data_IF_165563539811
#
_entry.id   IF_165563539811
#
_cell.length_a   1.000
_cell.length_b   1.000
_cell.length_c   1.000
_cell.angle_alpha   90.00
_cell.angle_beta   90.00
_cell.angle_gamma   90.00
#
_symmetry.space_group_name_H-M   'P 1'
#
loop_
_entity.id
_entity.type
_entity.pdbx_description
1 polymer ?
#
# COMPACT_ATOMS: atom_id res chain seq x y z
N UNK A 1 -6.59 -42.44 -35.64
CA UNK A 1 -6.85 -41.30 -35.24
C UNK A 1 -6.04 -40.46 -36.52
N UNK A 2 -7.65 -39.28 -36.66
CA UNK A 2 -7.39 -38.40 -38.33
C UNK A 2 -6.32 -37.33 -37.87
N UNK A 3 -5.49 -37.13 -38.70
CA UNK A 3 -4.68 -36.10 -38.54
C UNK A 3 -4.79 -34.83 -38.18
N UNK A 4 -6.23 -34.52 -38.90
CA UNK A 4 -7.00 -33.26 -38.75
C UNK A 4 -7.11 -32.97 -36.98
N UNK A 5 -7.82 -34.15 -36.72
CA UNK A 5 -8.08 -34.26 -35.02
C UNK A 5 -7.21 -33.84 -34.07
N UNK A 6 -5.75 -34.97 -34.98
CA UNK A 6 -4.59 -34.69 -34.34
C UNK A 6 -3.68 -32.67 -33.31
N UNK A 7 -4.13 -32.55 -34.72
CA UNK A 7 -3.56 -30.78 -34.90
C UNK A 7 -4.46 -30.03 -33.99
N UNK A 8 -5.75 -30.50 -33.77
CA UNK A 8 -6.98 -29.38 -32.96
C UNK A 8 -6.59 -29.53 -31.69
N UNK A 9 -6.26 -30.76 -31.42
CA UNK A 9 -6.10 -30.84 -29.80
C UNK A 9 -4.48 -30.23 -29.31
N UNK A 10 -3.80 -30.35 -30.19
CA UNK A 10 -2.32 -29.38 -30.13
C UNK A 10 -2.41 -27.87 -30.21
N UNK A 11 -3.79 -27.34 -30.81
CA UNK A 11 -3.89 -26.20 -30.80
C UNK A 11 -4.52 -25.62 -29.33
N UNK A 12 -5.27 -26.54 -29.26
CA UNK A 12 -6.08 -26.17 -28.02
C UNK A 12 -5.11 -26.05 -26.53
N UNK A 13 -4.06 -26.90 -27.11
CA UNK A 13 -3.02 -26.84 -25.65
C UNK A 13 -1.94 -25.68 -25.33
N UNK A 14 -1.79 -25.05 -26.15
CA UNK A 14 -0.96 -23.44 -26.52
C UNK A 14 -2.10 -22.37 -25.99
N UNK A 15 -3.61 -22.56 -25.65
CA UNK A 15 -4.20 -21.51 -25.26
C UNK A 15 -4.21 -21.32 -23.69
N UNK A 16 -4.16 -22.56 -23.35
CA UNK A 16 -3.67 -22.29 -21.56
C UNK A 16 -2.66 -21.31 -20.74
N UNK A 17 -1.82 -21.28 -21.25
CA UNK A 17 -0.76 -20.13 -20.80
C UNK A 17 -1.40 -18.46 -20.58
N UNK A 18 -1.60 -18.47 -19.62
CA UNK A 18 -2.19 -17.00 -19.03
C UNK A 18 -0.66 -16.69 -18.06
N UNK A 19 0.61 -16.07 -18.50
CA UNK A 19 1.55 -16.01 -17.35
C UNK A 19 0.85 -15.32 -16.45
N UNK A 20 0.23 -15.67 -15.12
CA UNK A 20 -0.04 -14.75 -13.53
C UNK A 20 1.32 -14.18 -13.29
N UNK A 21 1.40 -12.80 -13.38
CA UNK A 21 1.90 -12.11 -13.00
C UNK A 21 2.42 -12.90 -11.57
N UNK A 22 3.90 -13.54 -10.75
CA UNK A 22 3.82 -14.17 -9.66
C UNK A 22 3.67 -12.50 -8.66
N UNK A 23 3.43 -13.06 -7.18
CA UNK A 23 3.46 -12.44 -5.84
C UNK A 23 5.04 -12.52 -5.83
N UNK A 24 6.18 -13.51 -5.80
CA UNK A 24 7.62 -13.61 -5.40
C UNK A 24 7.97 -12.44 -6.26
N UNK A 25 9.64 -12.06 -5.43
CA UNK A 25 10.26 -11.14 -6.32
C UNK A 25 10.90 -11.19 -7.89
N UNK A 26 10.83 -10.79 -8.81
CA UNK A 26 11.44 -11.37 -10.25
C UNK A 26 13.17 -10.91 -9.81
N UNK A 27 13.91 -11.71 -11.05
CA UNK A 27 15.20 -11.30 -10.33
C UNK A 27 15.65 -9.78 -11.09
N UNK A 28 15.06 -8.85 -12.02
CA UNK A 28 15.09 -7.38 -11.88
C UNK A 28 14.79 -7.40 -9.95
N UNK A 29 13.69 -7.39 -9.64
CA UNK A 29 13.55 -6.84 -8.02
C UNK A 29 14.39 -7.00 -7.01
N UNK A 30 14.89 -8.09 -7.21
CA UNK A 30 15.91 -8.43 -6.38
C UNK A 30 17.42 -7.40 -6.80
N UNK A 31 17.43 -7.27 -7.85
CA UNK A 31 18.30 -6.55 -8.65
C UNK A 31 18.95 -5.31 -8.07
N UNK A 32 17.35 -4.64 -8.36
CA UNK A 32 16.74 -3.26 -8.02
C UNK A 32 17.21 -3.22 -6.37
N UNK A 33 16.87 -3.94 -5.64
CA UNK A 33 16.48 -4.11 -4.18
C UNK A 33 18.71 -4.44 -3.88
N UNK A 34 19.12 -4.83 -4.16
CA UNK A 34 20.92 -4.86 -4.27
C UNK A 34 21.51 -3.62 -4.49
N UNK A 35 21.14 -2.79 -5.74
CA UNK A 35 21.10 -1.77 -5.93
C UNK A 35 20.99 -0.25 -5.04
N UNK A 36 19.29 -0.80 -4.52
CA UNK A 36 19.17 0.57 -3.51
C UNK A 36 19.62 -0.03 -1.93
N UNK A 37 19.96 -1.07 -1.43
CA UNK A 37 20.69 -1.41 -0.43
C UNK A 37 21.90 -0.72 0.06
N UNK A 38 22.97 -0.87 -1.38
CA UNK A 38 24.01 0.11 -1.49
C UNK A 38 23.76 1.75 -1.54
N UNK A 39 23.26 2.27 -1.57
CA UNK A 39 22.32 3.59 -1.85
C UNK A 39 22.41 3.65 -0.30
N UNK A 40 21.18 2.93 0.45
CA UNK A 40 20.67 2.90 1.91
C UNK A 40 21.44 2.01 2.64
N UNK A 41 22.25 2.07 2.90
CA UNK A 41 23.03 1.11 3.81
C UNK A 41 22.44 0.62 4.82
N UNK A 42 21.80 1.40 6.37
CA UNK A 42 20.95 1.50 7.07
C UNK A 42 19.52 1.22 6.53
N UNK A 43 18.80 1.23 5.70
CA UNK A 43 17.73 0.76 5.66
C UNK A 43 17.41 -0.41 5.01
N UNK A 44 16.28 -1.05 5.61
CA UNK A 44 15.80 -2.59 5.22
C UNK A 44 14.58 -2.61 4.19
N UNK A 45 14.02 -1.08 3.90
CA UNK A 45 12.67 -0.97 3.43
C UNK A 45 12.73 0.46 2.32
N UNK A 46 12.53 0.63 1.04
CA UNK A 46 12.76 1.62 0.20
C UNK A 46 11.35 1.85 -0.48
N UNK A 47 10.40 3.15 -0.69
CA UNK A 47 9.91 3.36 -1.39
C UNK A 47 10.07 4.16 -2.68
N UNK A 48 9.49 2.92 -3.56
CA UNK A 48 9.91 2.98 -5.02
C UNK A 48 9.12 3.95 -5.77
N UNK A 49 7.51 4.29 -5.48
CA UNK A 49 6.75 5.14 -5.98
C UNK A 49 5.73 5.57 -4.68
N UNK A 50 5.71 6.73 -4.92
CA UNK A 50 5.14 7.93 -4.05
C UNK A 50 3.77 8.65 -4.79
N UNK A 51 2.86 8.05 -4.46
CA UNK A 51 1.88 9.23 -5.24
C UNK A 51 0.52 9.98 -4.16
N UNK A 52 0.30 11.44 -3.77
CA UNK A 52 -0.59 11.77 -3.01
C UNK A 52 -1.60 12.59 -3.94
N UNK A 53 -2.62 11.94 -3.94
CA UNK A 53 -3.47 12.92 -5.08
C UNK A 53 -4.51 13.72 -3.98
N UNK A 54 -4.70 15.10 -3.62
CA UNK A 54 -5.24 15.32 -2.94
C UNK A 54 -6.79 16.13 -3.82
N UNK A 55 -7.98 15.87 -3.77
CA UNK A 55 -9.07 16.65 -3.89
C UNK A 55 -10.01 17.44 -3.05
N UNK A 56 -10.67 18.17 -3.33
CA UNK A 56 -11.58 19.64 -2.52
C UNK A 56 -12.99 18.80 -3.35
N UNK A 57 -13.65 18.78 -1.80
CA UNK A 57 -15.35 19.02 -2.97
C UNK A 57 -16.33 19.86 -2.32
N UNK A 58 -17.34 20.20 -2.33
CA UNK A 58 -18.30 21.23 -1.16
C UNK A 58 -19.16 20.15 -1.26
N UNK A 59 -19.60 19.81 0.22
CA UNK A 59 -20.86 19.59 1.04
C UNK A 59 -22.15 20.23 0.95
N UNK A 60 -22.79 20.18 0.02
CA UNK A 60 -24.16 21.07 0.53
C UNK A 60 -24.63 20.86 1.61
N UNK A 61 -25.03 19.74 2.25
CA UNK A 61 -25.80 19.38 3.22
C UNK A 61 -24.77 19.82 4.47
N UNK A 62 -23.67 19.97 4.85
CA UNK A 62 -23.18 20.73 5.67
C UNK A 62 -22.75 21.70 5.51
N UNK A 63 -22.61 22.08 4.22
CA UNK A 63 -22.19 24.08 3.85
C UNK A 63 -20.68 24.01 4.10
N UNK A 64 -20.19 22.85 4.09
CA UNK A 64 -18.32 22.52 4.19
C UNK A 64 -17.56 22.45 2.97
N UNK A 65 -16.30 22.41 2.81
CA UNK A 65 -15.27 22.22 2.23
C UNK A 65 -14.69 20.54 2.66
N UNK A 66 -15.24 19.53 1.94
CA UNK A 66 -14.95 18.32 2.22
C UNK A 66 -13.57 17.97 1.36
N UNK A 67 -12.36 17.58 2.08
CA UNK A 67 -11.13 17.08 1.51
C UNK A 67 -10.76 15.52 0.92
N UNK A 68 -11.02 15.21 0.13
CA UNK A 68 -10.03 13.86 -0.09
C UNK A 68 -9.07 13.55 -0.42
N UNK A 69 -8.15 12.57 0.00
CA UNK A 69 -6.66 12.37 0.37
C UNK A 69 -6.19 10.95 -0.08
N UNK A 70 -6.05 10.57 -1.42
CA UNK A 70 -5.59 9.60 -1.97
C UNK A 70 -3.78 9.08 -1.74
N UNK A 71 -3.17 8.05 -1.13
CA UNK A 71 -2.04 7.69 -0.87
C UNK A 71 -2.12 6.79 -1.55
N UNK A 72 -0.69 6.40 -2.62
CA UNK A 72 -0.55 4.70 -3.11
C UNK A 72 1.17 4.98 -2.79
N UNK A 73 1.62 4.03 -2.36
CA UNK A 73 2.77 3.65 -1.88
C UNK A 73 3.36 2.55 -2.64
N UNK A 74 4.21 2.50 -3.28
CA UNK A 74 5.10 0.63 -3.59
C UNK A 74 6.17 0.70 -2.92
N UNK A 75 5.96 -0.72 -1.82
CA UNK A 75 7.47 -0.22 -1.02
C UNK A 75 8.53 -2.13 -1.34
N UNK A 76 9.46 -1.57 -1.31
CA UNK A 76 10.39 -2.76 -1.83
C UNK A 76 11.20 -3.42 -0.62
N UNK A 77 11.33 -4.78 -0.22
CA UNK A 77 12.08 -5.00 0.48
C UNK A 77 13.71 -4.91 0.36
N UNK A 78 15.00 -4.54 0.99
CA UNK A 78 16.21 -4.43 0.80
C UNK A 78 17.01 -5.62 1.73
N UNK A 79 16.69 -6.24 2.59
CA UNK A 79 16.84 -7.11 3.58
C UNK A 79 16.17 -8.70 2.97
N UNK A 80 17.16 -9.78 3.62
CA UNK A 80 16.35 -10.79 3.60
C UNK A 80 14.99 -10.91 3.94
N UNK A 81 14.65 -10.72 5.57
CA UNK A 81 13.30 -10.56 5.89
C UNK A 81 13.18 -9.25 7.11
N UNK A 82 11.96 -8.62 6.60
CA UNK A 82 11.78 -7.17 7.42
C UNK A 82 10.43 -7.11 7.65
N UNK A 83 10.16 -6.55 8.62
CA UNK A 83 8.57 -6.02 8.89
C UNK A 83 8.61 -4.83 9.43
N UNK A 84 7.32 -3.81 8.86
CA UNK A 84 7.22 -2.59 9.51
C UNK A 84 5.68 -2.24 9.61
N UNK A 85 5.79 -1.57 10.76
CA UNK A 85 4.47 -1.27 11.03
C UNK A 85 3.86 -0.03 9.93
N UNK A 86 2.66 0.09 9.75
CA UNK A 86 1.75 0.50 9.00
C UNK A 86 0.82 1.65 10.14
N UNK A 87 0.53 2.29 10.12
CA UNK A 87 -0.43 3.17 10.91
C UNK A 87 -1.26 3.99 10.19
N UNK A 88 -2.23 4.63 10.29
CA UNK A 88 -3.11 5.96 9.86
C UNK A 88 -3.84 6.30 11.04
N UNK A 89 -4.03 7.65 11.17
CA UNK A 89 -4.62 8.23 12.17
C UNK A 89 -5.61 8.77 11.76
N UNK A 90 -6.90 8.56 12.43
CA UNK A 90 -8.23 9.53 12.45
C UNK A 90 -8.89 10.34 13.53
N UNK A 91 -10.21 10.80 12.98
CA UNK A 91 -11.11 11.17 14.15
C UNK A 91 -12.40 11.19 13.86
N UNK A 92 -13.38 12.38 15.24
CA UNK A 92 -14.62 12.23 14.16
C UNK A 92 -14.96 13.47 12.82
N UNK A 93 -13.39 13.93 12.75
CA UNK A 93 -13.46 15.02 11.41
C UNK A 93 -12.89 14.32 10.08
N UNK A 94 -12.59 13.00 10.44
CA UNK A 94 -12.17 12.53 9.64
C UNK A 94 -12.45 10.64 9.18
N UNK A 95 -12.68 10.38 8.16
CA UNK A 95 -13.07 8.54 7.98
C UNK A 95 -11.34 8.01 7.33
N UNK A 96 -11.67 6.56 7.30
CA UNK A 96 -10.67 6.24 6.87
C UNK A 96 -11.32 5.56 5.75
N UNK A 97 -12.23 5.81 4.31
CA UNK A 97 -12.90 5.27 3.54
C UNK A 97 -12.08 3.56 2.77
N UNK A 98 -10.89 3.88 2.67
CA UNK A 98 -10.38 2.67 1.76
C UNK A 98 -9.00 2.52 2.66
N UNK A 99 -8.77 1.32 2.86
CA UNK A 99 -7.35 1.04 3.76
C UNK A 99 -6.77 -0.28 2.95
N UNK A 100 -5.68 -0.81 1.93
CA UNK A 100 -5.28 -1.98 1.48
C UNK A 100 -3.73 -2.23 1.03
N UNK A 101 -3.68 -3.44 1.17
CA UNK A 101 -2.19 -3.97 0.55
C UNK A 101 -3.00 -4.57 0.11
N UNK A 102 -1.66 -4.23 -1.51
CA UNK A 102 -1.82 -5.59 -2.49
C UNK A 102 -0.64 -6.07 -2.23
N UNK A 103 -0.18 -6.58 -3.42
CA UNK A 103 1.30 -7.69 -3.85
C UNK A 103 1.34 -6.93 -5.17
N UNK A 104 2.57 -7.20 -5.72
CA UNK A 104 2.74 -6.47 -6.85
C UNK A 104 2.75 -6.53 -8.07
N UNK A 105 1.38 -7.96 -8.26
CA UNK A 105 0.50 -8.06 -9.02
C UNK A 105 -0.98 -7.46 -9.12
N UNK A 106 -1.31 -6.35 -7.62
CA UNK A 106 -2.33 -6.25 -7.45
C UNK A 106 -3.60 -7.05 -6.63
N UNK A 107 -3.31 -8.42 -6.76
CA UNK A 107 -4.51 -8.99 -5.89
C UNK A 107 -4.01 -8.74 -4.51
N UNK A 108 -5.08 -9.23 -3.91
CA UNK A 108 -5.61 -8.54 -2.22
C UNK A 108 -4.28 -9.38 -1.43
N UNK A 109 -3.93 -8.62 -0.33
CA UNK A 109 -3.27 -9.61 0.46
C UNK A 109 -3.59 -9.89 1.58
N UNK A 110 -5.16 -9.35 2.03
CA UNK A 110 -5.63 -10.54 2.99
C UNK A 110 -5.75 -9.53 4.34
N UNK A 111 -4.61 -8.74 4.43
CA UNK A 111 -3.71 -7.94 5.33
C UNK A 111 -5.04 -7.20 6.40
N UNK A 112 -5.29 -7.80 7.35
CA UNK A 112 -6.24 -7.40 8.64
C UNK A 112 -5.33 -5.97 9.08
N UNK A 113 -6.30 -5.18 9.11
CA UNK A 113 -5.95 -3.67 9.61
C UNK A 113 -6.23 -3.65 11.49
N UNK A 114 -5.58 -3.52 12.44
CA UNK A 114 -6.45 -3.03 14.30
C UNK A 114 -7.33 -1.90 14.02
N UNK A 115 -8.00 -1.62 14.45
CA UNK A 115 -8.56 -0.47 14.99
C UNK A 115 -9.26 -0.22 16.43
N UNK A 116 -8.13 0.67 16.76
CA UNK A 116 -7.64 1.10 18.36
C UNK A 116 -7.91 2.43 18.53
N UNK A 117 -8.09 2.85 19.97
CA UNK A 117 -8.18 4.56 20.11
C UNK A 117 -6.87 4.90 20.79
N UNK A 118 -6.31 5.83 20.64
CA UNK A 118 -4.89 6.31 20.79
C UNK A 118 -5.27 7.22 22.14
N UNK A 119 -5.28 6.16 23.08
CA UNK A 119 -5.19 6.93 24.25
C UNK A 119 -3.64 6.67 24.95
N UNK A 120 -3.31 8.32 25.23
CA UNK A 120 -2.24 7.97 26.17
C UNK A 120 -2.81 8.46 27.55
N UNK A 121 -1.47 7.76 28.60
CA UNK A 121 -2.61 7.55 30.31
C UNK A 121 -2.70 8.81 30.85
N UNK A 122 -2.73 10.07 30.21
CA UNK A 122 -3.13 10.63 31.28
C UNK A 122 -4.14 11.96 30.63
N UNK A 123 -5.46 11.49 31.30
CA UNK A 123 -6.92 12.97 31.52
C UNK A 123 -7.48 13.31 30.74
N UNK A 124 -7.29 13.20 29.18
CA UNK A 124 -8.09 13.44 28.05
C UNK A 124 -8.44 12.09 27.40
N UNK A 125 -9.62 12.68 27.05
CA UNK A 125 -10.49 11.85 26.90
C UNK A 125 -10.21 12.10 24.93
N UNK A 126 -9.15 11.42 24.27
CA UNK A 126 -9.37 11.81 22.76
C UNK A 126 -9.97 10.96 21.64
N UNK A 127 -10.93 11.55 20.77
CA UNK A 127 -11.71 10.64 19.56
C UNK A 127 -10.73 10.30 18.82
N UNK A 128 -9.47 10.47 19.01
CA UNK A 128 -8.30 9.93 17.96
C UNK A 128 -7.94 8.69 17.92
N UNK A 129 -8.46 7.97 17.19
CA UNK A 129 -8.18 6.72 16.51
C UNK A 129 -7.45 5.72 15.79
N UNK A 130 -6.53 5.09 16.06
CA UNK A 130 -5.65 4.60 14.91
C UNK A 130 -5.52 2.97 14.34
N UNK A 131 -6.10 3.29 12.97
CA UNK A 131 -5.62 1.86 11.96
C UNK A 131 -4.05 1.52 11.59
N UNK A 132 -4.04 0.26 12.10
CA UNK A 132 -2.51 -0.47 12.14
C UNK A 132 -2.12 -1.90 11.75
N UNK A 133 -1.12 -2.14 11.42
CA UNK A 133 -0.63 -3.26 11.03
C UNK A 133 1.13 -3.64 10.83
N UNK A 134 1.05 -5.13 10.64
CA UNK A 134 2.67 -5.12 10.54
C UNK A 134 2.46 -5.91 9.26
N UNK A 135 3.35 -5.01 7.98
CA UNK A 135 3.78 -5.19 7.12
C UNK A 135 4.68 -6.65 7.34
N UNK A 136 4.48 -7.45 6.79
CA UNK A 136 5.87 -8.26 7.28
C UNK A 136 6.56 -9.00 5.56
N UNK A 137 7.93 -8.26 4.92
CA UNK A 137 8.63 -8.83 3.88
C UNK A 137 9.54 -10.28 4.03
N UNK A 138 9.27 -11.26 3.64
CA UNK A 138 9.69 -12.62 3.66
C UNK A 138 10.73 -12.68 3.00
N UNK A 139 10.93 -11.94 1.80
CA UNK A 139 12.34 -12.13 0.72
C UNK A 139 12.54 -11.04 0.09
N UNK A 140 14.74 -10.42 0.08
CA UNK A 140 14.69 -9.66 -0.24
C UNK A 140 14.05 -9.12 -2.10
N UNK A 141 13.88 -8.36 -2.18
CA UNK A 141 13.19 -7.72 -3.46
C UNK A 141 11.59 -7.63 -3.29
N UNK A 142 11.13 -8.19 -2.12
CA UNK A 142 9.31 -8.33 -2.15
C UNK A 142 9.05 -7.28 -1.93
N UNK A 143 7.49 -6.94 -2.75
CA UNK A 143 7.33 -5.85 -2.94
C UNK A 143 5.72 -5.54 -2.49
N UNK A 144 5.15 -4.66 -2.19
CA UNK A 144 3.48 -4.12 -1.74
C UNK A 144 3.34 -3.09 -2.08
N UNK A 145 2.68 -2.54 -2.50
CA UNK A 145 1.31 -1.59 -2.58
C UNK A 145 0.56 -1.62 -1.53
N UNK A 146 0.98 -0.25 -0.66
CA UNK A 146 -0.11 -0.02 0.03
C UNK A 146 -0.93 1.60 -0.41
N UNK A 147 -2.29 1.85 0.14
CA UNK A 147 -2.98 2.30 -0.02
C UNK A 147 -3.97 2.68 0.62
N UNK A 148 -4.15 3.93 0.99
CA UNK A 148 -5.72 4.56 1.39
C UNK A 148 -6.21 5.63 1.04
N UNK A 149 -7.40 6.05 1.42
CA UNK A 149 -8.47 7.02 1.19
C UNK A 149 -8.79 7.87 1.79
N UNK A 150 -8.21 8.92 2.81
CA UNK A 150 -8.92 9.63 3.95
C UNK A 150 -9.35 10.46 3.59
N UNK A 151 -10.68 10.93 3.77
CA UNK A 151 -11.70 11.83 4.00
C UNK A 151 -11.66 13.00 5.13
N UNK A 152 -11.52 13.92 5.27
CA UNK A 152 -11.99 15.02 6.10
C UNK A 152 -13.38 15.87 5.85
N UNK A 153 -13.83 16.01 6.95
CA UNK A 153 -15.36 16.36 6.93
C UNK A 153 -15.12 18.16 6.82
N UNK A 154 -14.11 18.79 7.47
CA UNK A 154 -14.06 20.43 6.75
C UNK A 154 -12.30 20.04 6.58
N UNK A 155 -12.10 21.33 6.05
CA UNK A 155 -11.00 21.57 5.62
C UNK A 155 -9.99 22.14 6.53
N UNK A 156 -10.21 22.42 7.46
CA UNK A 156 -9.16 22.81 8.69
C UNK A 156 -8.74 21.87 9.17
N UNK A 157 -9.29 20.53 9.09
CA UNK A 157 -8.43 19.36 10.09
C UNK A 157 -7.52 19.19 8.76
N UNK A 158 -7.64 19.47 7.68
CA UNK A 158 -6.27 19.13 6.75
C UNK A 158 -5.34 20.25 6.73
N UNK A 159 -4.59 19.74 8.06
CA UNK A 159 -3.71 20.96 8.50
C UNK A 159 -2.35 20.87 7.73
N UNK A 160 -1.58 19.40 7.94
CA UNK A 160 -0.31 19.69 7.40
C UNK A 160 -0.32 18.31 6.72
N UNK A 161 -0.03 18.13 5.15
CA UNK A 161 0.69 17.21 4.28
C UNK A 161 2.35 17.22 4.63
N UNK A 162 2.87 15.80 4.95
CA UNK A 162 4.15 16.20 5.17
C UNK A 162 4.81 15.11 4.32
N UNK A 163 5.66 15.60 2.78
CA UNK A 163 6.39 14.36 2.14
C UNK A 163 7.26 14.07 2.55
N UNK A 164 8.10 14.30 4.09
CA UNK A 164 8.92 13.26 4.63
C UNK A 164 8.94 12.23 4.16
N UNK A 165 8.56 11.43 3.94
CA UNK A 165 8.45 9.72 3.59
C UNK A 165 9.14 8.86 4.83
N UNK A 166 8.96 8.17 5.73
CA UNK A 166 9.58 7.33 6.76
C UNK A 166 10.72 6.62 6.37
N UNK A 167 10.33 5.95 4.47
CA UNK A 167 11.40 5.32 3.99
C UNK A 167 12.11 6.30 3.28
N UNK A 168 13.35 5.87 2.68
CA UNK A 168 14.04 6.39 1.59
C UNK A 168 13.28 6.05 0.19
N UNK A 169 13.04 7.34 -0.60
CA UNK A 169 12.04 7.57 -1.94
C UNK A 169 13.28 7.22 -3.01
N UNK A 170 12.56 6.32 -3.98
CA UNK A 170 13.85 5.81 -4.95
C UNK A 170 13.95 7.00 -6.22
#
# INVERSE_FOLDING_TARGET
>A
MNKKTTLIVFLLYHLVLFPQKNIDPTSEDIQLAKELKKKYLEDDVAILNHVEDISFDFDKKTEQVIVKHNNNQEYINLDSRTKIPLYLFYDEQSTIDRLKVSYRNDKNTGIYFGDEYYNNEELFHTDARVKWTTLKFPLLGYKYNFSYTKTYSDIKYFVNTYFDDTYPTS
#
